data_IF_449236678243
#
_entry.id   IF_449236678243
#
_cell.length_a   1.000
_cell.length_b   1.000
_cell.length_c   1.000
_cell.angle_alpha   90.00
_cell.angle_beta   90.00
_cell.angle_gamma   90.00
#
_symmetry.space_group_name_H-M   'P 1'
#
loop_
_entity.id
_entity.type
_entity.pdbx_description
1 polymer ?
#
# COMPACT_ATOMS: atom_id res chain seq x y z
N UNK A 1 10.10 21.80 -13.19
CA UNK A 1 10.42 23.09 -12.87
C UNK A 1 11.09 22.59 -11.49
N UNK A 2 11.64 23.59 -10.88
CA UNK A 2 12.45 23.82 -9.55
C UNK A 2 10.80 23.46 -8.44
N UNK A 3 10.82 22.96 -7.71
CA UNK A 3 9.61 23.18 -6.53
C UNK A 3 10.36 23.21 -5.64
N UNK A 4 9.85 23.77 -4.04
CA UNK A 4 10.62 24.34 -2.84
C UNK A 4 9.54 23.23 -2.11
N UNK A 5 10.44 22.85 -1.83
CA UNK A 5 10.40 21.64 -0.36
C UNK A 5 10.50 22.07 1.14
N UNK A 6 9.89 21.75 2.20
CA UNK A 6 10.55 21.87 3.29
C UNK A 6 11.86 21.09 3.41
N UNK A 7 12.82 21.63 4.04
CA UNK A 7 14.37 21.06 4.46
C UNK A 7 14.45 21.30 5.86
N UNK A 8 14.72 19.84 6.48
CA UNK A 8 15.42 19.81 7.98
C UNK A 8 16.55 19.12 8.20
N UNK A 9 16.92 19.51 9.18
CA UNK A 9 18.50 19.12 9.66
C UNK A 9 18.45 17.43 10.01
N UNK A 10 19.71 16.75 10.57
CA UNK A 10 19.55 15.73 11.33
C UNK A 10 18.68 15.55 12.85
N UNK A 11 18.70 16.85 13.26
CA UNK A 11 18.32 16.77 14.67
C UNK A 11 16.24 17.24 14.40
N UNK A 12 16.24 17.49 13.35
CA UNK A 12 14.40 17.47 12.81
C UNK A 12 13.93 18.95 12.85
N UNK A 13 14.99 19.74 13.56
CA UNK A 13 14.91 21.33 13.14
C UNK A 13 14.79 21.98 11.73
N UNK A 14 13.60 22.71 11.14
CA UNK A 14 13.17 23.12 9.61
C UNK A 14 14.61 24.37 10.09
N UNK A 15 15.28 23.88 8.79
CA UNK A 15 16.52 25.08 8.36
C UNK A 15 16.34 25.79 6.92
N UNK A 16 14.65 25.45 6.51
CA UNK A 16 14.02 25.99 5.38
C UNK A 16 13.55 25.54 3.97
N UNK A 17 13.79 26.42 2.97
CA UNK A 17 12.66 25.24 1.94
C UNK A 17 14.42 25.09 1.17
N UNK A 18 14.26 24.62 0.28
CA UNK A 18 15.52 23.97 -0.88
C UNK A 18 14.61 23.48 -2.21
N UNK A 19 15.26 24.24 -3.11
CA UNK A 19 14.38 23.82 -4.63
C UNK A 19 15.02 22.72 -5.39
N UNK A 20 14.29 21.78 -5.42
CA UNK A 20 14.44 20.62 -6.26
C UNK A 20 14.09 20.24 -7.99
N UNK A 21 14.60 19.85 -8.67
CA UNK A 21 13.65 19.12 -10.08
C UNK A 21 12.87 18.38 -10.23
N UNK A 22 11.20 18.51 -10.07
CA UNK A 22 10.24 17.45 -9.86
C UNK A 22 9.73 17.48 -11.39
N UNK A 23 9.13 16.48 -12.04
CA UNK A 23 8.64 16.41 -13.06
C UNK A 23 7.05 17.25 -12.72
N UNK A 24 6.81 17.98 -13.31
CA UNK A 24 5.49 19.12 -13.20
C UNK A 24 4.53 18.47 -14.15
N UNK A 25 2.95 18.29 -13.38
CA UNK A 25 2.15 17.90 -14.09
C UNK A 25 1.00 19.10 -14.62
N UNK A 26 0.57 19.18 -15.68
CA UNK A 26 -0.62 19.68 -15.61
C UNK A 26 -1.88 19.42 -15.74
N UNK A 27 -2.82 20.05 -14.87
CA UNK A 27 -3.87 19.45 -14.39
C UNK A 27 -4.47 17.70 -14.52
N UNK A 28 -5.18 17.31 -15.12
CA UNK A 28 -5.36 15.46 -14.88
C UNK A 28 -4.45 14.90 -15.24
N UNK A 29 -3.38 15.30 -16.07
CA UNK A 29 -2.27 14.38 -16.39
C UNK A 29 -2.01 13.29 -15.57
N UNK A 30 -1.99 12.01 -16.03
CA UNK A 30 -1.97 11.31 -15.09
C UNK A 30 -2.53 10.82 -14.11
N UNK A 31 -3.07 11.24 -13.70
CA UNK A 31 -4.24 10.82 -12.93
C UNK A 31 -5.27 9.66 -12.68
N UNK A 32 -5.52 9.09 -14.01
CA UNK A 32 -6.35 8.28 -14.34
C UNK A 32 -5.28 6.84 -14.25
N UNK A 33 -4.16 7.20 -14.83
CA UNK A 33 -2.79 6.34 -15.28
C UNK A 33 -2.27 5.64 -13.21
N UNK A 34 -2.57 7.05 -12.25
CA UNK A 34 -2.31 6.68 -10.87
C UNK A 34 -3.41 5.76 -10.24
N UNK A 35 -4.60 5.97 -10.27
CA UNK A 35 -5.83 5.61 -9.98
C UNK A 35 -5.79 4.22 -10.15
N UNK A 36 -5.29 3.60 -11.79
CA UNK A 36 -5.09 2.15 -12.22
C UNK A 36 -4.06 1.42 -11.38
N UNK A 37 -2.87 2.04 -11.66
CA UNK A 37 -1.61 1.46 -10.67
C UNK A 37 -1.82 1.22 -9.05
N UNK A 38 -2.51 2.11 -8.42
CA UNK A 38 -3.01 2.27 -6.99
C UNK A 38 -4.03 0.52 -7.08
N UNK A 39 -5.47 0.51 -8.16
CA UNK A 39 -6.26 -0.26 -7.70
C UNK A 39 -5.45 -1.98 -7.89
N UNK A 40 -4.29 -1.96 -9.36
CA UNK A 40 -3.45 -3.42 -9.88
C UNK A 40 -2.59 -3.03 -8.21
N UNK A 41 -2.01 -2.86 -7.73
CA UNK A 41 -0.93 -2.50 -6.38
C UNK A 41 -2.39 -3.34 -4.95
N UNK A 42 -3.47 -2.92 -5.08
CA UNK A 42 -4.17 -3.37 -4.06
C UNK A 42 -5.02 -4.60 -4.11
N UNK A 43 -5.22 -4.95 -5.27
CA UNK A 43 -5.44 -6.25 -6.16
C UNK A 43 -4.51 -7.04 -6.10
N UNK A 44 -3.50 -6.90 -6.40
CA UNK A 44 -2.19 -8.00 -6.21
C UNK A 44 -2.11 -7.79 -5.03
N UNK A 45 -2.04 -7.58 -3.75
CA UNK A 45 -2.06 -7.75 -2.71
C UNK A 45 -3.28 -8.77 -2.15
N UNK A 46 -4.30 -9.00 -2.61
CA UNK A 46 -5.10 -10.22 -2.37
C UNK A 46 -4.48 -11.84 -2.50
N UNK A 47 -5.22 -12.32 -1.69
CA UNK A 47 -4.50 -13.47 -1.44
C UNK A 47 -5.49 -15.10 -2.48
N UNK A 48 -7.07 -14.52 -2.40
CA UNK A 48 -8.01 -14.93 -3.38
C UNK A 48 -8.32 -16.15 -2.79
N UNK A 49 -7.99 -17.02 -1.87
CA UNK A 49 -8.27 -18.07 -1.17
C UNK A 49 -10.19 -18.44 -0.54
N UNK A 50 -10.92 -17.55 -0.75
CA UNK A 50 -11.89 -17.71 -0.52
C UNK A 50 -12.47 -18.76 -1.21
N UNK A 51 -13.13 -20.09 -0.48
CA UNK A 51 -13.94 -20.89 -1.02
C UNK A 51 -15.03 -21.02 -0.50
N UNK A 52 -16.22 -21.68 -1.43
CA UNK A 52 -17.35 -21.92 -0.86
C UNK A 52 -17.44 -23.50 -1.17
N UNK A 53 -18.61 -24.52 -1.10
CA UNK A 53 -18.83 -26.09 -1.25
C UNK A 53 -19.64 -25.42 -2.20
N UNK A 54 -19.67 -25.79 -3.59
CA UNK A 54 -21.34 -26.08 -4.64
C UNK A 54 -22.09 -27.52 -3.95
N UNK A 55 -23.29 -27.27 -4.73
CA UNK A 55 -24.00 -28.64 -4.49
C UNK A 55 -22.96 -30.04 -4.84
N UNK A 56 -21.98 -30.45 -5.52
CA UNK A 56 -21.18 -31.31 -5.91
C UNK A 56 -20.23 -31.40 -5.28
N UNK A 57 -20.00 -29.93 -4.31
CA UNK A 57 -18.65 -30.43 -3.64
C UNK A 57 -19.05 -30.54 -2.10
N UNK A 58 -20.41 -30.39 -1.71
CA UNK A 58 -20.94 -30.81 -0.09
C UNK A 58 -21.56 -32.37 -0.35
N UNK A 59 -20.68 -32.75 0.66
CA UNK A 59 -20.65 -34.54 1.20
C UNK A 59 -21.86 -34.62 1.53
N UNK A 60 -22.27 -35.83 0.49
CA UNK A 60 -23.95 -36.23 1.39
C UNK A 60 -24.48 -37.09 -0.29
N UNK A 61 -25.57 -37.99 0.32
CA UNK A 61 -26.22 -38.65 -0.78
C UNK A 61 -26.61 -37.61 -2.02
N UNK A 62 -26.68 -38.18 -3.15
CA UNK A 62 -27.44 -37.62 -4.33
C UNK A 62 -29.00 -38.34 -4.33
N UNK A 63 -29.21 -39.12 -3.85
CA UNK A 63 -30.55 -40.15 -3.77
C UNK A 63 -31.72 -38.82 -3.22
N UNK A 64 -32.89 -39.31 -3.99
CA UNK A 64 -34.10 -38.72 -3.90
C UNK A 64 -34.33 -38.61 -1.91
N UNK A 65 -34.69 -37.79 -1.34
CA UNK A 65 -34.93 -38.58 0.38
C UNK A 65 -36.54 -38.99 0.28
N UNK A 66 -37.33 -38.81 -0.68
CA UNK A 66 -38.65 -39.69 -0.73
C UNK A 66 -39.33 -39.31 -2.12
N UNK A 67 -40.09 -40.06 -2.19
CA UNK A 67 -41.04 -40.19 -3.40
C UNK A 67 -41.93 -38.77 -3.73
N UNK A 68 -41.89 -38.68 -4.87
CA UNK A 68 -42.58 -37.09 -5.73
C UNK A 68 -44.11 -36.48 -5.28
N UNK A 69 -44.69 -37.53 -4.61
CA UNK A 69 -46.05 -37.45 -4.29
C UNK A 69 -46.13 -38.25 -3.20
N UNK A 70 -47.90 -38.27 -2.77
CA UNK A 70 -48.32 -38.92 -1.81
C UNK A 70 -47.39 -38.83 -0.18
N UNK A 71 -46.46 -37.75 0.39
CA UNK A 71 -45.91 -38.07 1.72
C UNK A 71 -46.17 -36.52 2.44
N UNK A 72 -47.27 -35.34 1.68
CA UNK A 72 -47.93 -34.54 2.43
C UNK A 72 -46.89 -33.40 2.64
N UNK A 73 -45.39 -33.74 2.16
CA UNK A 73 -44.42 -32.79 2.04
C UNK A 73 -44.27 -32.29 0.77
N UNK A 74 -43.14 -31.13 1.24
CA UNK A 74 -42.48 -29.95 0.09
C UNK A 74 -41.67 -31.13 -0.65
N UNK A 75 -41.53 -30.81 -2.02
CA UNK A 75 -40.87 -31.58 -2.88
C UNK A 75 -39.57 -31.65 -2.37
N UNK A 76 -38.51 -32.31 -2.63
CA UNK A 76 -37.54 -32.30 -2.40
C UNK A 76 -36.66 -33.13 -3.26
N UNK A 77 -35.24 -32.67 -4.88
CA UNK A 77 -34.30 -33.52 -5.16
C UNK A 77 -33.58 -34.18 -4.65
N UNK A 78 -32.72 -33.03 -3.70
CA UNK A 78 -31.82 -34.27 -2.89
C UNK A 78 -31.33 -33.07 -1.61
N UNK A 79 -30.34 -33.49 -0.89
CA UNK A 79 -30.74 -32.71 0.59
C UNK A 79 -29.49 -32.19 0.76
N UNK A 80 -28.69 -31.89 -0.79
CA UNK A 80 -27.24 -30.89 -0.88
C UNK A 80 -27.43 -29.71 -1.49
N UNK A 81 -29.39 -29.71 -2.00
CA UNK A 81 -29.73 -28.69 -2.54
C UNK A 81 -29.08 -26.94 -1.72
N UNK A 82 -29.37 -26.20 -2.27
CA UNK A 82 -28.93 -24.84 -1.50
C UNK A 82 -30.13 -24.28 -0.64
N UNK A 83 -31.37 -24.95 -0.99
CA UNK A 83 -32.52 -24.78 -0.16
C UNK A 83 -32.72 -25.58 1.41
N UNK A 84 -31.85 -26.68 1.77
CA UNK A 84 -31.83 -27.51 2.42
C UNK A 84 -30.65 -27.05 3.77
N UNK A 85 -30.74 -27.09 4.87
CA UNK A 85 -30.19 -26.85 5.75
C UNK A 85 -28.86 -27.62 5.71
N UNK A 86 -27.62 -27.06 5.31
CA UNK A 86 -26.43 -27.62 5.31
C UNK A 86 -25.97 -28.19 4.11
N UNK A 87 -26.86 -27.25 2.71
CA UNK A 87 -26.87 -27.13 1.07
C UNK A 87 -25.18 -26.86 0.83
N UNK A 88 -25.34 -26.70 -0.34
CA UNK A 88 -24.28 -26.35 -1.20
C UNK A 88 -24.72 -24.73 -1.02
N UNK A 89 -23.44 -23.71 -1.72
CA UNK A 89 -23.77 -22.43 -1.75
C UNK A 89 -23.74 -22.35 -3.08
N UNK A 90 -24.70 -21.55 -3.79
CA UNK A 90 -24.76 -20.89 -5.63
C UNK A 90 -23.88 -19.62 -5.52
N UNK A 91 -23.45 -19.90 -6.61
CA UNK A 91 -22.60 -18.56 -6.96
C UNK A 91 -21.59 -18.26 -5.49
N UNK A 92 -21.13 -18.74 -5.00
CA UNK A 92 -20.14 -18.45 -3.88
C UNK A 92 -18.74 -18.45 -4.32
N UNK A 93 -17.93 -17.81 -3.50
CA UNK A 93 -16.52 -17.41 -3.77
C UNK A 93 -15.57 -18.46 -4.12
N UNK A 94 -15.27 -18.78 -5.38
CA UNK A 94 -14.02 -19.44 -5.65
C UNK A 94 -12.68 -18.83 -5.57
N UNK A 95 -11.83 -20.25 -5.17
CA UNK A 95 -10.54 -19.47 -5.26
C UNK A 95 -9.90 -19.50 -6.72
N UNK A 96 -9.39 -17.51 -6.49
CA UNK A 96 -8.95 -17.14 -8.01
C UNK A 96 -8.26 -16.04 -7.62
N UNK A 97 -7.29 -15.86 -8.63
CA UNK A 97 -6.07 -14.93 -8.98
C UNK A 97 -6.82 -13.38 -9.08
N UNK A 98 -6.13 -12.22 -8.48
CA UNK A 98 -6.36 -11.11 -8.34
C UNK A 98 -5.99 -10.06 -9.00
N UNK A 99 -4.74 -10.78 -9.33
CA UNK A 99 -3.28 -9.99 -9.78
C UNK A 99 -4.16 -9.34 -11.51
N UNK A 100 -3.26 -8.13 -11.55
CA UNK A 100 -3.56 -6.77 -12.51
C UNK A 100 -1.96 -7.20 -12.95
N UNK A 101 -1.71 -7.10 -14.32
CA UNK A 101 -0.43 -6.48 -14.61
C UNK A 101 -0.49 -5.42 -15.33
N UNK A 102 0.59 -4.21 -15.24
CA UNK A 102 0.29 -3.23 -15.70
C UNK A 102 1.78 -2.77 -16.06
N UNK A 103 2.04 -1.85 -17.13
CA UNK A 103 3.19 -1.52 -18.20
C UNK A 103 4.13 -0.82 -17.38
N UNK A 104 5.29 -1.17 -17.63
CA UNK A 104 6.53 -0.37 -17.10
C UNK A 104 6.46 0.88 -16.96
N UNK A 105 5.89 1.95 -18.39
CA UNK A 105 5.67 3.23 -18.49
C UNK A 105 5.13 3.90 -17.81
N UNK A 106 3.38 2.47 -17.26
CA UNK A 106 2.43 3.48 -16.62
C UNK A 106 2.73 3.13 -15.46
N UNK A 107 3.57 2.73 -14.51
CA UNK A 107 3.94 2.56 -13.56
C UNK A 107 5.04 3.78 -12.76
N UNK A 108 5.78 3.69 -14.06
CA UNK A 108 6.52 5.17 -13.99
C UNK A 108 6.01 6.42 -13.98
N UNK A 109 4.94 6.52 -14.68
CA UNK A 109 4.30 8.05 -14.43
C UNK A 109 3.47 7.84 -13.49
N UNK A 110 2.72 7.00 -13.28
CA UNK A 110 1.95 6.98 -12.05
C UNK A 110 2.89 7.72 -10.59
N UNK A 111 3.91 6.65 -10.46
CA UNK A 111 5.34 7.01 -9.74
C UNK A 111 5.60 8.45 -9.60
N UNK A 112 5.61 9.43 -10.92
CA UNK A 112 5.82 10.71 -11.02
C UNK A 112 4.64 11.40 -10.44
N UNK A 113 3.50 11.48 -11.20
CA UNK A 113 2.30 11.92 -10.43
C UNK A 113 2.50 11.84 -8.84
N UNK A 114 2.44 10.63 -8.42
CA UNK A 114 2.16 10.63 -6.52
C UNK A 114 3.85 11.48 -6.20
N UNK A 115 4.51 11.41 -7.01
CA UNK A 115 5.28 12.53 -6.08
C UNK A 115 5.37 13.59 -6.40
N UNK A 116 5.10 14.10 -7.64
CA UNK A 116 4.24 15.80 -7.62
C UNK A 116 3.31 15.95 -6.99
N UNK A 117 2.29 15.51 -7.00
CA UNK A 117 1.06 15.58 -5.66
C UNK A 117 0.73 15.80 -4.78
N UNK A 118 2.50 14.66 -4.12
CA UNK A 118 2.52 14.85 -2.40
C UNK A 118 3.69 16.34 -1.95
N UNK A 119 3.98 16.51 -3.28
CA UNK A 119 4.98 18.08 -3.19
C UNK A 119 4.12 19.18 -3.27
N UNK A 120 3.00 19.15 -4.49
CA UNK A 120 1.66 20.47 -4.03
C UNK A 120 0.87 20.33 -2.89
N UNK A 121 0.60 18.97 -1.98
CA UNK A 121 -0.28 18.72 -1.01
C UNK A 121 0.79 19.22 0.07
N UNK A 122 2.08 19.33 -0.22
CA UNK A 122 2.82 19.97 1.20
C UNK A 122 2.87 18.56 2.06
N UNK A 123 2.59 17.36 1.46
CA UNK A 123 3.11 16.34 2.21
C UNK A 123 4.41 15.69 2.22
N UNK A 124 5.30 15.90 1.47
CA UNK A 124 6.67 15.90 1.53
C UNK A 124 7.64 16.65 2.23
N UNK A 125 8.46 16.20 2.68
CA UNK A 125 9.29 16.81 3.49
C UNK A 125 10.71 16.13 3.59
N UNK A 126 12.06 17.11 3.69
CA UNK A 126 13.20 16.77 3.33
C UNK A 126 14.02 16.24 4.47
N UNK A 127 15.03 15.72 4.79
CA UNK A 127 15.80 15.49 6.09
C UNK A 127 17.08 15.61 5.84
N UNK A 128 18.01 16.19 5.89
CA UNK A 128 19.40 16.38 5.60
C UNK A 128 19.92 15.06 5.71
N UNK A 129 20.39 13.90 6.77
CA UNK A 129 20.44 12.51 7.28
C UNK A 129 19.51 11.89 8.26
N UNK A 130 19.46 10.60 8.32
CA UNK A 130 18.79 9.67 9.56
C UNK A 130 20.25 10.25 10.83
N UNK A 131 20.16 10.35 12.10
CA UNK A 131 20.78 10.38 13.03
C UNK A 131 21.69 9.17 13.29
N UNK A 132 22.92 8.96 13.06
CA UNK A 132 23.80 7.90 12.92
C UNK A 132 23.56 7.65 14.93
N UNK A 133 23.58 6.49 15.09
CA UNK A 133 23.25 5.78 16.52
C UNK A 133 24.18 4.82 16.95
N UNK A 134 24.86 5.23 17.98
CA UNK A 134 26.01 3.84 18.34
C UNK A 134 25.13 2.73 18.63
N UNK A 135 24.37 2.40 18.96
CA UNK A 135 23.28 1.44 19.66
C UNK A 135 21.94 2.25 19.69
N UNK A 136 21.18 1.20 19.59
CA UNK A 136 19.65 1.44 19.23
C UNK A 136 18.63 1.86 20.45
N UNK A 137 18.43 2.89 20.03
CA UNK A 137 17.34 3.62 21.09
C UNK A 137 16.81 4.73 20.35
N UNK A 138 15.03 3.83 20.41
CA UNK A 138 13.48 4.41 20.26
C UNK A 138 13.39 5.98 20.67
N UNK A 139 13.50 6.61 21.73
CA UNK A 139 13.60 7.69 22.35
C UNK A 139 14.13 8.74 21.29
N UNK A 140 15.45 8.50 21.15
CA UNK A 140 16.27 9.43 20.08
C UNK A 140 15.36 9.87 18.95
N UNK A 141 15.05 8.91 18.05
CA UNK A 141 14.39 8.83 16.88
C UNK A 141 12.99 9.00 16.95
N UNK A 142 12.39 9.24 18.28
CA UNK A 142 10.95 9.62 18.52
C UNK A 142 11.16 11.10 18.68
N UNK A 143 12.05 11.50 19.50
CA UNK A 143 12.43 13.14 19.63
C UNK A 143 12.83 13.69 17.93
N UNK A 144 13.19 13.64 17.04
CA UNK A 144 13.90 13.96 15.67
C UNK A 144 12.24 13.78 15.05
N UNK A 145 11.63 13.00 15.01
CA UNK A 145 10.00 12.43 14.07
C UNK A 145 9.04 13.52 14.89
N UNK A 146 8.99 13.79 16.32
CA UNK A 146 8.22 14.54 16.73
C UNK A 146 8.11 15.78 16.63
N UNK A 147 9.52 16.37 16.16
CA UNK A 147 9.83 17.51 15.79
C UNK A 147 9.23 18.12 14.33
N UNK A 148 9.18 16.86 13.64
CA UNK A 148 8.77 17.24 11.86
C UNK A 148 7.37 16.90 11.53
N UNK A 149 6.87 15.71 12.22
CA UNK A 149 5.82 15.49 12.39
C UNK A 149 4.54 15.06 13.22
N UNK A 150 4.00 16.08 14.36
CA UNK A 150 3.59 15.75 15.47
C UNK A 150 2.29 14.31 15.25
N UNK A 151 2.54 13.48 15.91
CA UNK A 151 1.07 12.52 15.72
C UNK A 151 0.46 11.94 14.91
N UNK A 152 0.94 12.07 13.44
CA UNK A 152 0.67 11.62 11.88
C UNK A 152 1.44 10.45 11.91
N UNK A 153 0.80 9.36 10.72
CA UNK A 153 1.39 8.18 10.40
C UNK A 153 2.42 8.97 9.50
N UNK A 154 3.80 8.82 9.41
CA UNK A 154 4.42 9.22 8.27
C UNK A 154 5.27 7.60 7.71
N UNK A 155 5.65 8.38 6.09
CA UNK A 155 6.58 6.73 5.20
C UNK A 155 8.07 7.50 5.53
N UNK A 156 8.86 6.95 6.07
CA UNK A 156 10.53 7.35 6.17
C UNK A 156 11.20 6.50 4.84
N UNK A 157 11.53 7.10 3.53
CA UNK A 157 11.96 7.06 2.73
C UNK A 157 13.77 7.13 3.17
N UNK A 158 14.62 5.58 2.55
CA UNK A 158 16.33 6.20 2.66
C UNK A 158 16.80 5.09 1.97
N UNK A 159 17.89 5.59 1.79
CA UNK A 159 18.74 4.60 0.66
C UNK A 159 19.36 3.78 1.47
N UNK A 160 20.14 3.99 2.27
CA UNK A 160 20.65 3.18 3.75
C UNK A 160 20.92 3.27 4.67
N UNK A 161 19.40 2.50 5.31
CA UNK A 161 19.49 2.20 7.01
C UNK A 161 20.29 1.68 7.84
N UNK A 162 21.39 2.02 8.29
CA UNK A 162 22.08 1.07 9.56
C UNK A 162 21.30 0.24 10.04
N UNK A 163 21.68 -0.79 10.52
CA UNK A 163 21.08 -1.71 11.49
C UNK A 163 20.58 -0.96 12.40
N UNK A 164 21.04 -0.43 13.52
CA UNK A 164 20.68 0.38 14.82
C UNK A 164 19.79 1.24 14.22
N UNK A 165 19.67 2.24 13.09
CA UNK A 165 18.34 2.88 12.82
C UNK A 165 16.81 2.13 12.64
N UNK A 166 17.12 0.90 12.48
CA UNK A 166 16.09 -0.21 11.52
C UNK A 166 15.52 -0.53 12.87
N UNK A 167 16.48 -0.84 14.31
CA UNK A 167 15.39 -1.45 15.05
C UNK A 167 15.62 -0.12 15.82
N UNK A 168 15.64 0.56 15.90
CA UNK A 168 15.38 1.87 16.96
C UNK A 168 13.70 2.40 16.26
N UNK A 169 13.45 2.46 14.57
CA UNK A 169 12.21 2.88 13.58
C UNK A 169 10.98 1.71 14.11
N UNK A 170 11.72 0.44 14.06
CA UNK A 170 10.87 -0.20 13.83
C UNK A 170 9.64 -0.81 14.45
N UNK A 171 9.95 -0.45 16.03
CA UNK A 171 8.87 -0.47 16.96
C UNK A 171 7.45 1.01 16.86
N UNK A 172 7.89 1.79 16.39
CA UNK A 172 6.87 2.93 16.01
C UNK A 172 5.83 2.75 15.08
N UNK A 173 4.83 2.19 15.74
CA UNK A 173 3.30 2.18 14.61
C UNK A 173 3.29 3.38 14.19
N UNK A 174 4.33 4.24 14.13
CA UNK A 174 3.83 5.53 13.14
C UNK A 174 4.62 6.04 12.49
N UNK A 175 5.46 5.11 12.51
CA UNK A 175 6.71 5.24 11.06
C UNK A 175 6.90 4.10 10.33
N UNK A 176 6.61 4.26 9.27
CA UNK A 176 6.75 2.65 7.77
C UNK A 176 8.06 3.36 7.43
N UNK A 177 9.12 2.49 7.48
CA UNK A 177 10.59 2.86 6.92
C UNK A 177 10.72 2.06 5.98
N UNK A 178 11.05 2.31 4.60
CA UNK A 178 10.92 1.72 3.22
C UNK A 178 12.41 2.38 2.49
N UNK A 179 12.98 1.40 1.88
CA UNK A 179 14.40 1.57 0.59
C UNK A 179 13.35 2.48 -0.26
N UNK A 180 14.44 3.17 -1.40
CA UNK A 180 14.14 4.16 -2.30
C UNK A 180 13.99 2.94 -3.31
N UNK A 181 14.74 1.86 -3.87
CA UNK A 181 14.54 1.30 -4.79
C UNK A 181 12.89 0.40 -4.41
N UNK A 182 12.59 0.16 -3.32
CA UNK A 182 11.15 -0.47 -3.13
C UNK A 182 10.11 0.59 -2.84
N UNK A 183 10.43 1.63 -3.24
CA UNK A 183 9.21 2.65 -3.28
C UNK A 183 8.22 2.49 -4.55
N UNK A 184 6.98 2.42 -4.31
CA UNK A 184 5.76 2.47 -5.53
C UNK A 184 4.74 3.79 -5.24
N UNK A 185 3.78 3.71 -6.26
CA UNK A 185 2.87 5.25 -6.03
C UNK A 185 1.76 4.85 -5.20
N UNK A 186 1.71 3.41 -4.39
CA UNK A 186 0.82 3.29 -3.62
C UNK A 186 1.09 4.00 -2.15
N UNK A 187 2.59 3.54 -2.07
CA UNK A 187 2.69 4.21 -0.63
C UNK A 187 3.04 5.74 -0.71
N UNK A 188 3.49 6.54 -1.46
CA UNK A 188 3.29 7.92 -1.94
C UNK A 188 1.81 8.07 -1.25
N UNK A 189 1.00 7.63 -2.16
CA UNK A 189 -0.60 8.26 -1.85
C UNK A 189 -1.05 7.65 -0.73
N UNK A 190 -0.95 6.94 -0.22
CA UNK A 190 -1.42 6.18 1.22
C UNK A 190 -1.02 6.98 2.19
N UNK A 191 -0.16 7.77 2.54
CA UNK A 191 0.57 8.04 3.82
C UNK A 191 0.29 9.57 4.12
N UNK A 192 -0.01 10.24 4.43
CA UNK A 192 -0.32 11.76 4.90
C UNK A 192 0.67 12.57 4.99
N UNK A 193 2.37 12.44 5.33
CA UNK A 193 3.33 12.56 5.20
C UNK A 193 4.66 11.66 5.04
N UNK A 194 5.42 12.18 4.28
CA UNK A 194 6.47 11.47 3.61
C UNK A 194 7.56 12.42 4.15
N UNK A 195 8.44 11.47 4.62
CA UNK A 195 10.21 11.93 4.88
C UNK A 195 11.26 11.05 4.03
N UNK A 196 11.85 11.87 3.23
CA UNK A 196 13.14 11.57 2.13
C UNK A 196 14.35 12.18 3.09
N UNK A 197 15.22 11.66 2.85
CA UNK A 197 16.35 12.26 3.32
C UNK A 197 16.98 12.56 1.92
N UNK A 198 17.92 13.49 1.71
CA UNK A 198 18.65 14.29 0.70
C UNK A 198 19.08 13.19 -0.60
N UNK A 199 20.16 12.22 0.30
CA UNK A 199 20.34 11.27 -0.50
C UNK A 199 19.21 10.14 -1.59
N UNK A 200 17.96 9.49 -0.10
CA UNK A 200 17.26 9.32 -1.01
C UNK A 200 16.29 9.76 -2.02
N UNK A 201 15.72 11.29 -1.87
CA UNK A 201 15.76 11.95 -3.22
C UNK A 201 16.16 12.39 -4.40
N UNK A 202 17.51 12.23 -4.38
CA UNK A 202 18.47 12.35 -5.52
C UNK A 202 18.23 10.88 -6.19
N UNK A 203 17.94 9.99 -5.25
CA UNK A 203 18.58 8.46 -6.05
C UNK A 203 16.81 8.26 -6.67
N UNK A 204 16.07 8.49 -5.61
CA UNK A 204 14.23 8.25 -6.14
C UNK A 204 14.24 9.27 -7.77
N UNK A 205 14.84 10.38 -7.63
CA UNK A 205 14.65 11.39 -8.73
C UNK A 205 15.55 10.96 -10.37
N UNK A 206 16.34 10.37 -9.92
CA UNK A 206 17.48 9.55 -10.98
C UNK A 206 16.05 8.68 -11.41
N UNK A 207 15.89 7.49 -10.60
CA UNK A 207 15.41 6.21 -10.55
C UNK A 207 13.95 6.49 -11.69
N UNK A 208 12.96 7.88 -11.53
CA UNK A 208 12.11 7.89 -11.65
C UNK A 208 12.12 9.17 -13.30
N UNK A 209 13.20 9.62 -13.58
CA UNK A 209 13.77 10.45 -14.98
C UNK A 209 14.25 8.93 -15.71
N UNK A 210 15.07 8.21 -15.45
CA UNK A 210 15.71 7.15 -16.36
C UNK A 210 14.69 6.01 -16.56
#
# INVERSE_FOLDING_TARGET
MSMKIKFYGIDGVCSGEREYNIPEFEGDRGLQVLKEVIIAYQANLRQGNACTKTRGDVHGSGKKPFRQKGTGMARQGEKRSPLARGGGVVFGPKPRDFSINVNRKEKRLALQRALFDSVVEGKLVVLEALKTLDAPKTAEMVSVFDKIVPSKKCLLIDSDFSENQLLSIRNLNRIFSIDVNSVNALDLSRYPQIIMTERALTAFLEKVQA
#
